data_IF_460540843314
#
_entry.id   IF_460540843314
#
_cell.length_a   1.000
_cell.length_b   1.000
_cell.length_c   1.000
_cell.angle_alpha   90.00
_cell.angle_beta   90.00
_cell.angle_gamma   90.00
#
_symmetry.space_group_name_H-M   'P 1'
#
loop_
_entity.id
_entity.type
_entity.pdbx_description
1 polymer ?
#
# COMPACT_ATOMS: atom_id res chain seq x y z
N UNK A 1 12.66 28.83 -7.72
CA UNK A 1 10.96 28.18 -7.69
C UNK A 1 10.34 28.33 -8.36
N UNK A 2 9.51 29.30 -8.61
CA UNK A 2 8.16 28.47 -9.84
C UNK A 2 9.13 29.32 -11.08
N UNK A 3 10.38 29.96 -11.43
CA UNK A 3 11.04 30.19 -12.70
C UNK A 3 12.12 28.81 -13.35
N UNK A 4 12.03 27.88 -11.99
CA UNK A 4 12.70 27.11 -12.01
C UNK A 4 12.01 25.45 -12.20
N UNK A 5 10.93 25.78 -11.78
CA UNK A 5 9.54 24.55 -11.98
C UNK A 5 9.80 24.62 -13.58
N UNK A 6 8.91 26.01 -14.52
CA UNK A 6 9.07 26.16 -15.83
C UNK A 6 9.82 26.17 -16.36
N UNK A 7 10.92 26.56 -15.73
CA UNK A 7 12.09 25.94 -17.01
C UNK A 7 12.62 24.32 -17.16
N UNK A 8 12.32 23.86 -16.22
CA UNK A 8 12.08 22.50 -16.15
C UNK A 8 10.96 21.77 -16.99
N UNK A 9 9.44 22.39 -16.48
CA UNK A 9 7.86 22.03 -17.06
C UNK A 9 8.29 22.41 -19.02
N UNK A 10 9.50 23.30 -19.04
CA UNK A 10 9.97 24.28 -20.48
C UNK A 10 10.66 23.05 -20.83
N UNK A 11 11.26 22.51 -20.32
CA UNK A 11 12.66 21.59 -20.82
C UNK A 11 12.23 20.15 -20.89
N UNK A 12 10.79 19.74 -20.02
CA UNK A 12 10.33 18.89 -20.82
C UNK A 12 9.01 18.84 -21.26
N UNK A 13 9.21 18.91 -23.07
CA UNK A 13 8.51 19.54 -23.72
C UNK A 13 6.93 18.82 -23.18
N UNK A 14 6.18 19.94 -23.37
CA UNK A 14 4.69 19.98 -23.56
C UNK A 14 4.38 18.90 -24.99
N UNK A 15 4.19 17.48 -24.11
CA UNK A 15 4.06 16.56 -25.10
C UNK A 15 4.32 17.21 -26.68
N UNK A 16 5.36 16.36 -26.82
CA UNK A 16 6.14 16.33 -28.58
C UNK A 16 5.39 15.47 -28.87
N UNK A 17 4.46 15.92 -29.31
CA UNK A 17 3.47 14.74 -30.59
C UNK A 17 4.24 14.35 -31.05
N UNK A 18 4.18 13.14 -31.32
CA UNK A 18 5.73 11.98 -31.69
C UNK A 18 5.72 12.24 -33.23
N UNK A 19 6.53 12.91 -33.34
CA UNK A 19 6.75 13.02 -34.83
C UNK A 19 8.14 12.19 -35.12
N UNK A 20 7.34 11.05 -36.02
CA UNK A 20 8.29 9.97 -36.17
C UNK A 20 8.94 9.02 -35.88
N UNK A 21 9.36 9.00 -34.61
CA UNK A 21 9.65 7.67 -33.63
C UNK A 21 8.72 6.53 -34.13
N UNK A 22 8.92 5.59 -34.40
CA UNK A 22 8.28 4.20 -34.76
C UNK A 22 7.71 4.00 -32.81
N UNK A 23 6.36 3.90 -32.89
CA UNK A 23 6.04 3.35 -31.14
C UNK A 23 6.91 2.36 -31.12
N UNK A 24 7.62 2.25 -29.53
CA UNK A 24 8.33 0.98 -28.94
C UNK A 24 7.29 -0.11 -28.93
N UNK A 25 7.34 -1.14 -29.73
CA UNK A 25 6.43 -2.26 -29.69
C UNK A 25 5.52 -2.08 -28.39
N UNK A 26 4.61 -2.27 -28.82
CA UNK A 26 3.20 -2.38 -27.37
C UNK A 26 3.78 -3.53 -26.54
N UNK A 27 4.31 -3.54 -25.35
CA UNK A 27 3.53 -4.69 -24.90
C UNK A 27 3.01 -5.53 -24.67
N UNK A 28 3.41 -6.76 -25.45
CA UNK A 28 1.93 -8.12 -25.96
C UNK A 28 1.43 -7.83 -24.98
N UNK A 29 -0.15 -7.41 -25.13
CA UNK A 29 -0.99 -7.71 -24.00
C UNK A 29 -1.07 -9.40 -23.33
N UNK A 30 -0.63 -9.05 -21.76
CA UNK A 30 -0.47 -9.39 -20.76
C UNK A 30 -1.79 -10.89 -21.00
N UNK A 31 -1.33 -12.24 -20.92
CA UNK A 31 -2.47 -12.95 -20.48
C UNK A 31 -3.84 -11.91 -19.74
N UNK A 32 -5.32 -12.59 -19.76
CA UNK A 32 -6.22 -12.24 -18.71
C UNK A 32 -5.96 -12.38 -17.57
N UNK A 33 -5.10 -13.25 -17.35
CA UNK A 33 -4.96 -14.04 -16.09
C UNK A 33 -3.61 -13.07 -15.26
N UNK A 34 -3.08 -12.54 -15.56
CA UNK A 34 -1.67 -11.69 -15.51
C UNK A 34 -2.88 -9.78 -14.86
N UNK A 35 -3.89 -9.88 -15.46
CA UNK A 35 -4.98 -8.66 -15.39
C UNK A 35 -5.45 -8.61 -14.31
N UNK A 36 -5.80 -9.82 -13.49
CA UNK A 36 -6.03 -10.26 -11.89
C UNK A 36 -4.98 -9.90 -11.27
N UNK A 37 -3.93 -10.27 -11.66
CA UNK A 37 -2.55 -10.19 -10.91
C UNK A 37 -2.05 -8.52 -10.90
N UNK A 38 -2.31 -8.17 -11.47
CA UNK A 38 -2.37 -6.43 -11.69
C UNK A 38 -3.17 -5.87 -10.79
N UNK A 39 -4.38 -6.02 -10.93
CA UNK A 39 -5.61 -5.69 -9.94
C UNK A 39 -4.90 -6.25 -8.71
N UNK A 40 -4.65 -7.11 -8.20
CA UNK A 40 -3.80 -7.71 -7.13
C UNK A 40 -2.92 -6.31 -6.45
N UNK A 41 -2.06 -6.76 -7.36
CA UNK A 41 -0.59 -5.44 -7.39
C UNK A 41 -0.62 -3.91 -7.17
N UNK A 42 -2.04 -3.65 -8.13
CA UNK A 42 -2.42 -2.08 -7.90
C UNK A 42 -3.31 -1.71 -6.64
N UNK A 43 -3.95 -2.56 -5.67
CA UNK A 43 -4.47 -2.87 -4.79
C UNK A 43 -3.43 -2.50 -3.57
N UNK A 44 -2.02 -3.63 -4.18
CA UNK A 44 -1.11 -3.89 -2.88
C UNK A 44 -0.51 -1.76 -2.96
N UNK A 45 0.07 -1.64 -4.01
CA UNK A 45 0.71 -0.05 -4.16
C UNK A 45 -0.01 0.89 -3.62
N UNK A 46 -1.74 0.69 -4.40
CA UNK A 46 -2.08 1.93 -3.54
C UNK A 46 -2.26 2.04 -2.17
N UNK A 47 -2.49 1.07 -1.51
CA UNK A 47 -2.65 0.49 -0.16
C UNK A 47 -1.71 0.60 0.72
N UNK A 48 0.09 0.73 0.01
CA UNK A 48 1.02 0.27 0.41
C UNK A 48 1.10 2.23 0.53
N UNK A 49 1.20 3.20 -0.24
CA UNK A 49 1.20 4.58 -0.54
C UNK A 49 0.23 5.78 -0.06
N UNK A 50 -0.88 5.60 0.17
CA UNK A 50 -1.33 6.39 1.05
C UNK A 50 -0.72 5.90 2.35
N UNK A 51 -0.43 5.28 2.92
CA UNK A 51 0.21 5.19 4.38
C UNK A 51 1.63 5.48 4.55
N UNK A 52 2.12 5.94 3.50
CA UNK A 52 3.47 6.38 3.55
C UNK A 52 3.24 8.35 3.10
N UNK A 53 2.04 8.80 2.53
CA UNK A 53 2.27 10.57 2.02
C UNK A 53 1.48 11.11 2.77
N UNK A 54 0.84 11.03 4.32
CA UNK A 54 0.56 11.56 4.70
C UNK A 54 1.05 11.60 6.46
N UNK A 55 2.64 11.15 6.24
CA UNK A 55 3.30 11.23 7.42
C UNK A 55 4.17 12.38 7.88
N UNK A 56 3.60 13.81 8.11
CA UNK A 56 4.12 14.54 9.28
C UNK A 56 5.26 15.92 8.70
N UNK A 57 4.76 17.00 9.38
CA UNK A 57 6.03 17.54 9.51
C UNK A 57 5.76 17.39 11.34
N UNK A 58 7.61 17.46 11.16
CA UNK A 58 8.04 17.62 12.90
C UNK A 58 8.19 16.80 13.85
N UNK A 59 8.71 15.60 13.64
CA UNK A 59 8.80 15.41 15.30
C UNK A 59 10.45 15.11 15.61
N UNK A 60 10.79 15.90 16.59
CA UNK A 60 12.36 15.75 17.53
C UNK A 60 12.80 14.65 17.83
N UNK A 61 13.93 14.18 17.70
CA UNK A 61 14.45 12.84 18.14
C UNK A 61 15.03 12.86 19.13
N UNK A 62 14.18 11.41 19.26
CA UNK A 62 14.05 10.64 20.23
C UNK A 62 15.98 9.93 20.62
N UNK A 63 16.48 9.50 21.61
CA UNK A 63 17.88 8.73 21.24
C UNK A 63 17.58 7.20 20.93
N UNK A 64 18.48 7.04 20.31
CA UNK A 64 18.26 5.46 19.51
C UNK A 64 18.71 4.71 20.89
N UNK A 65 17.91 3.53 20.64
CA UNK A 65 18.08 2.25 21.32
C UNK A 65 19.14 1.11 20.58
N UNK A 66 19.64 0.58 21.17
CA UNK A 66 20.88 -0.22 19.89
C UNK A 66 19.99 -1.17 20.02
N UNK A 67 20.50 -1.68 18.47
CA UNK A 67 20.14 -3.04 17.93
C UNK A 67 19.37 -4.39 18.45
N UNK A 68 18.46 -4.98 18.32
CA UNK A 68 17.70 -6.45 18.59
C UNK A 68 17.33 -6.91 17.56
N UNK A 69 17.49 -8.27 16.85
CA UNK A 69 17.16 -8.84 15.38
C UNK A 69 15.68 -8.61 15.76
N UNK A 70 15.11 -8.55 14.40
CA UNK A 70 13.36 -8.30 14.18
C UNK A 70 12.13 -8.35 15.47
N UNK A 71 12.64 -7.12 16.02
CA UNK A 71 11.51 -6.48 17.09
C UNK A 71 11.20 -7.73 17.70
N UNK A 72 10.43 -8.31 18.40
CA UNK A 72 9.26 -9.39 18.79
C UNK A 72 8.55 -9.42 19.92
N UNK A 73 8.03 -7.82 19.36
CA UNK A 73 7.11 -7.32 20.93
C UNK A 73 6.30 -6.00 19.94
N UNK A 74 5.85 -6.35 18.70
CA UNK A 74 4.63 -5.87 17.97
C UNK A 74 3.57 -6.45 17.89
N UNK A 75 2.57 -5.61 18.33
CA UNK A 75 1.10 -6.45 18.45
C UNK A 75 0.38 -6.58 16.89
N UNK A 76 0.22 -7.22 16.64
CA UNK A 76 -0.07 -8.01 14.80
C UNK A 76 -1.54 -7.66 14.60
N UNK A 77 -2.04 -6.74 13.99
CA UNK A 77 -3.23 -6.31 13.69
C UNK A 77 -3.69 -7.14 12.55
N UNK A 78 -4.75 -7.38 11.90
CA UNK A 78 -5.10 -7.99 10.55
C UNK A 78 -6.05 -6.57 10.60
N UNK A 79 -6.34 -5.86 9.31
CA UNK A 79 -7.65 -4.84 9.08
C UNK A 79 -8.14 -6.03 7.50
N UNK A 80 -9.71 -6.12 8.61
CA UNK A 80 -10.20 -6.72 7.18
C UNK A 80 -11.36 -5.64 6.28
N UNK A 81 -11.40 -6.36 4.58
CA UNK A 81 -12.65 -5.18 4.36
C UNK A 81 -13.84 -5.45 5.14
N UNK A 82 -14.44 -3.81 5.39
CA UNK A 82 -15.85 -4.24 6.48
C UNK A 82 -16.96 -4.98 4.94
N UNK A 83 -17.72 -5.47 5.44
CA UNK A 83 -18.70 -5.84 4.93
C UNK A 83 -19.54 -5.06 4.65
N UNK A 84 -19.90 -4.46 3.56
CA UNK A 84 -20.54 -3.68 2.73
C UNK A 84 -22.13 -4.37 2.86
N UNK A 85 -23.15 -4.09 3.59
CA UNK A 85 -24.53 -3.86 3.62
C UNK A 85 -25.07 -2.70 2.49
N UNK A 86 -25.78 -2.88 1.35
CA UNK A 86 -26.35 -2.20 0.51
C UNK A 86 -25.28 -2.18 -0.99
N UNK A 87 -25.65 -1.40 -1.88
CA UNK A 87 -25.38 -1.53 -3.25
C UNK A 87 -24.70 0.25 -3.88
N UNK A 88 -25.00 0.85 -3.07
CA UNK A 88 -24.20 2.46 -2.95
C UNK A 88 -23.04 2.27 -3.45
N UNK A 89 -22.73 3.61 -4.23
CA UNK A 89 -21.26 4.07 -3.90
C UNK A 89 -20.74 4.23 -2.79
N UNK A 90 -21.19 4.77 -1.94
CA UNK A 90 -21.14 5.13 -0.49
C UNK A 90 -20.77 4.31 0.27
N UNK A 91 -21.64 3.20 0.42
CA UNK A 91 -21.29 1.86 1.35
C UNK A 91 -19.52 1.10 0.38
N UNK A 92 -19.57 1.31 -0.62
CA UNK A 92 -18.17 1.23 -1.24
C UNK A 92 -16.86 1.79 -0.56
N UNK A 93 -17.14 3.43 -0.88
CA UNK A 93 -16.36 4.05 -0.47
C UNK A 93 -15.87 3.50 0.58
N UNK A 94 -16.82 3.84 1.95
CA UNK A 94 -16.56 3.82 3.65
C UNK A 94 -15.85 2.09 3.80
N UNK A 95 -16.58 1.11 3.02
CA UNK A 95 -15.93 -0.25 3.57
C UNK A 95 -14.90 -0.70 2.99
N UNK A 96 -14.14 0.35 1.99
CA UNK A 96 -12.87 0.22 1.54
C UNK A 96 -11.69 1.03 1.86
N UNK A 97 -12.34 2.39 2.56
CA UNK A 97 -11.67 3.21 2.99
C UNK A 97 -11.43 3.71 4.91
N UNK A 98 -12.59 3.12 5.56
CA UNK A 98 -12.82 3.12 6.83
C UNK A 98 -11.67 2.51 7.42
N UNK A 99 -11.44 1.48 6.96
CA UNK A 99 -10.68 -0.06 7.41
C UNK A 99 -9.21 0.49 7.26
N UNK A 100 -8.61 0.78 6.04
CA UNK A 100 -7.58 1.78 5.37
C UNK A 100 -7.19 2.70 6.05
N UNK A 101 -7.84 3.92 6.50
CA UNK A 101 -7.93 5.16 7.26
C UNK A 101 -7.46 4.63 9.04
N UNK A 102 -8.05 3.47 8.96
CA UNK A 102 -7.82 2.88 10.40
C UNK A 102 -6.66 2.46 10.55
N UNK A 103 -6.29 1.51 9.71
CA UNK A 103 -4.90 0.78 9.67
C UNK A 103 -3.74 1.52 9.39
N UNK A 104 -4.14 2.29 8.66
CA UNK A 104 -3.24 3.96 8.86
C UNK A 104 -2.63 4.17 9.58
N UNK A 105 -3.49 5.03 10.46
CA UNK A 105 -3.26 5.39 11.99
C UNK A 105 -3.01 4.80 12.87
N UNK A 106 -3.16 3.47 12.81
CA UNK A 106 -2.08 2.84 13.80
C UNK A 106 -1.19 2.28 13.54
N UNK A 107 -1.11 2.06 12.28
CA UNK A 107 0.95 1.43 11.97
C UNK A 107 1.48 2.63 12.37
N UNK A 108 1.20 3.59 12.75
CA UNK A 108 2.40 5.21 12.59
C UNK A 108 3.05 4.39 14.14
N UNK A 109 2.27 3.81 15.50
CA UNK A 109 3.01 3.70 16.18
C UNK A 109 3.73 2.51 16.13
N UNK A 110 5.19 2.32 16.22
CA UNK A 110 5.77 1.38 16.72
C UNK A 110 6.16 0.26 16.85
N UNK A 111 5.32 -0.08 17.85
CA UNK A 111 4.63 -1.02 18.91
C UNK A 111 3.16 -1.89 17.89
N UNK A 112 3.04 -1.61 16.95
CA UNK A 112 1.96 -2.03 16.08
C UNK A 112 2.26 -2.47 14.64
N UNK A 113 2.46 -3.80 14.17
CA UNK A 113 2.48 -4.06 13.07
C UNK A 113 0.68 -4.16 12.44
N UNK A 114 0.50 -3.32 10.91
CA UNK A 114 -0.87 -3.42 10.36
C UNK A 114 -0.60 -4.20 9.46
N UNK A 115 -0.90 -5.82 9.17
CA UNK A 115 -0.99 -6.18 7.68
C UNK A 115 -1.95 -5.37 7.12
N UNK A 116 -1.31 -5.07 5.87
CA UNK A 116 -1.92 -4.13 5.11
C UNK A 116 -3.25 -4.90 4.19
N UNK A 117 -4.13 -4.14 4.36
CA UNK A 117 -5.56 -4.09 4.51
C UNK A 117 -5.60 -4.81 2.84
N UNK A 118 -4.99 -4.61 1.77
CA UNK A 118 -5.26 -5.32 0.67
C UNK A 118 -4.38 -7.14 0.72
N UNK A 119 -3.63 -7.02 1.35
CA UNK A 119 -2.91 -8.33 1.85
C UNK A 119 -4.09 -9.66 2.18
N UNK A 120 -4.58 -8.58 3.63
CA UNK A 120 -5.85 -9.06 3.90
C UNK A 120 -7.23 -9.47 3.23
N UNK A 121 -7.59 -8.96 2.34
CA UNK A 121 -8.67 -9.30 1.51
C UNK A 121 -8.01 -10.52 0.30
N UNK A 122 -7.11 -10.54 0.04
CA UNK A 122 -6.35 -11.57 -1.01
C UNK A 122 -6.33 -12.78 -0.60
N UNK A 123 -5.89 -12.30 1.08
CA UNK A 123 -5.85 -13.88 2.04
C UNK A 123 -7.04 -14.64 2.35
N UNK A 124 -7.97 -13.46 2.95
CA UNK A 124 -9.48 -14.11 2.63
C UNK A 124 -10.35 -14.35 1.77
N UNK A 125 -10.10 -13.76 0.58
CA UNK A 125 -10.93 -14.20 -0.82
C UNK A 125 -10.28 -15.93 -1.07
N UNK A 126 -9.19 -15.75 -0.89
CA UNK A 126 -8.23 -17.52 -1.13
C UNK A 126 -8.52 -18.49 0.41
N UNK A 127 -9.08 -17.80 1.12
CA UNK A 127 -9.07 -19.06 2.46
C UNK A 127 -10.33 -19.97 2.49
N UNK A 128 -11.05 -19.54 1.79
CA UNK A 128 -11.95 -20.64 1.62
C UNK A 128 -11.53 -22.12 0.59
N UNK A 129 -10.63 -21.54 -0.15
CA UNK A 129 -10.06 -22.54 -0.76
C UNK A 129 -8.90 -23.37 0.03
N UNK A 130 -8.16 -22.58 0.78
CA UNK A 130 -7.21 -23.09 1.58
C UNK A 130 -7.23 -24.12 2.79
N UNK A 131 -8.90 -23.54 3.33
CA UNK A 131 -9.40 -24.02 4.19
C UNK A 131 -10.54 -25.05 3.98
N UNK A 132 -10.69 -24.97 2.63
CA UNK A 132 -11.83 -25.74 2.21
C UNK A 132 -13.59 -25.82 2.85
N UNK A 133 -13.45 -24.56 3.79
CA UNK A 133 -14.81 -24.30 4.08
C UNK A 133 -15.67 -22.56 3.29
N UNK A 134 -16.47 -22.74 3.00
CA UNK A 134 -17.18 -21.49 2.48
C UNK A 134 -16.93 -20.34 3.52
N UNK A 135 -17.16 -20.43 4.36
CA UNK A 135 -17.20 -19.31 5.86
C UNK A 135 -16.16 -19.56 6.42
N UNK A 136 -14.89 -19.51 6.47
CA UNK A 136 -13.75 -20.54 7.39
C UNK A 136 -14.06 -19.60 8.69
N UNK A 137 -14.25 -20.53 10.21
CA UNK A 137 -13.91 -20.20 11.02
C UNK A 137 -12.97 -19.53 11.39
N UNK A 138 -13.32 -18.20 12.33
CA UNK A 138 -12.21 -16.95 12.86
C UNK A 138 -11.31 -17.92 13.78
N UNK A 139 -11.64 -18.56 14.18
CA UNK A 139 -10.02 -19.53 14.64
C UNK A 139 -8.79 -20.13 13.62
N UNK A 140 -9.59 -20.41 12.22
CA UNK A 140 -8.96 -21.09 11.09
C UNK A 140 -7.96 -19.37 10.76
N UNK A 141 -8.77 -18.40 10.37
CA UNK A 141 -8.04 -17.07 9.59
C UNK A 141 -7.18 -16.69 10.76
N UNK A 142 -7.36 -16.65 11.89
CA UNK A 142 -6.53 -16.39 13.17
C UNK A 142 -5.37 -17.01 13.31
N UNK A 143 -5.49 -18.39 13.07
CA UNK A 143 -4.12 -19.38 12.91
C UNK A 143 -3.45 -19.58 11.87
N UNK A 144 -3.91 -18.62 10.85
CA UNK A 144 -3.41 -18.59 9.76
C UNK A 144 -2.37 -17.36 9.44
N UNK A 145 -3.11 -16.59 9.59
CA UNK A 145 -2.68 -14.71 9.56
C UNK A 145 -1.66 -14.54 10.90
N UNK A 146 -1.73 -15.26 11.97
CA UNK A 146 -0.78 -15.09 12.95
C UNK A 146 -1.21 -13.78 13.62
N UNK A 147 -2.52 -13.55 13.41
CA UNK A 147 -2.81 -12.63 14.10
C UNK A 147 -2.62 -11.92 15.80
N UNK A 148 -2.47 -11.01 16.02
CA UNK A 148 -2.79 -11.09 17.75
C UNK A 148 -4.18 -10.31 17.84
N UNK A 149 -4.54 -9.65 16.90
CA UNK A 149 -6.08 -8.82 17.17
C UNK A 149 -6.64 -8.55 15.34
N UNK A 150 -7.29 -8.89 15.28
CA UNK A 150 -8.34 -9.16 14.17
C UNK A 150 -9.77 -7.89 14.43
N UNK A 151 -9.13 -6.73 13.36
CA UNK A 151 -10.59 -5.88 13.24
C UNK A 151 -11.23 -6.16 12.05
N UNK A 152 -12.38 -6.13 12.20
CA UNK A 152 -13.27 -6.36 11.25
C UNK A 152 -14.41 -4.80 11.56
N UNK A 153 -15.38 -5.17 10.43
CA UNK A 153 -16.63 -3.98 10.35
C UNK A 153 -17.44 -4.20 9.53
N UNK A 154 -18.49 -3.81 9.53
CA UNK A 154 -19.91 -3.39 8.47
C UNK A 154 -19.92 -1.93 8.79
N UNK A 155 -20.58 -1.82 7.38
CA UNK A 155 -20.73 -0.58 6.83
C UNK A 155 -22.51 -0.61 6.46
N UNK A 156 -23.74 -0.03 6.81
CA UNK A 156 -24.98 0.03 6.81
C UNK A 156 -25.31 1.47 6.00
N UNK A 157 -26.26 1.42 5.08
CA UNK A 157 -27.09 2.55 4.39
C UNK A 157 -27.94 2.80 4.98
N UNK A 158 -28.36 3.25 5.77
CA UNK A 158 -29.45 3.92 6.36
C UNK A 158 -31.21 4.30 5.46
N UNK A 159 -32.00 3.43 5.86
CA UNK A 159 -33.13 4.16 4.77
C UNK A 159 -33.08 5.66 4.73
N UNK A 160 -32.73 6.51 5.66
CA UNK A 160 -33.39 7.59 6.33
C UNK A 160 -32.38 8.66 5.10
N UNK A 161 -31.29 8.16 4.67
CA UNK A 161 -30.02 8.78 4.65
C UNK A 161 -29.43 8.61 5.27
N UNK A 162 -27.39 8.45 4.74
CA UNK A 162 -26.20 8.23 5.86
C UNK A 162 -26.04 7.00 6.12
N UNK A 163 -24.71 6.76 6.93
CA UNK A 163 -24.49 5.65 6.73
C UNK A 163 -24.10 5.24 8.29
N UNK A 164 -24.14 4.25 8.68
CA UNK A 164 -24.29 3.31 9.95
C UNK A 164 -22.82 2.74 9.61
N UNK A 165 -21.69 2.70 10.53
CA UNK A 165 -20.45 1.88 10.31
C UNK A 165 -20.31 1.41 11.68
N UNK A 166 -19.88 -0.19 11.67
CA UNK A 166 -20.28 -0.51 12.87
C UNK A 166 -18.68 -1.49 12.51
N UNK A 167 -17.45 -1.18 14.05
CA UNK A 167 -16.39 -1.40 14.20
C UNK A 167 -15.95 -2.75 15.27
N UNK A 168 -15.79 -4.04 14.89
CA UNK A 168 -15.24 -4.78 15.67
C UNK A 168 -13.99 -5.32 15.40
N UNK A 169 -13.59 -5.60 17.22
CA UNK A 169 -11.50 -6.19 17.54
C UNK A 169 -12.08 -7.37 18.20
N UNK A 170 -11.23 -8.06 17.94
CA UNK A 170 -11.52 -9.34 17.89
C UNK A 170 -9.62 -9.67 18.97
N UNK A 171 -9.33 -9.93 19.99
CA UNK A 171 -8.37 -10.79 20.46
C UNK A 171 -8.24 -12.40 19.96
N UNK A 172 -6.95 -12.33 19.20
CA UNK A 172 -7.32 -14.14 18.59
C UNK A 172 -6.92 -15.12 19.76
N UNK A 173 -5.82 -14.81 20.84
CA UNK A 173 -5.91 -15.85 21.83
C UNK A 173 -6.76 -16.15 22.70
N UNK A 174 -8.51 -15.78 22.12
CA UNK A 174 -9.54 -16.30 22.63
C UNK A 174 -9.58 -15.76 24.45
N UNK A 175 -8.32 -14.88 25.07
CA UNK A 175 -8.49 -15.25 26.19
C UNK A 175 -9.01 -13.88 26.72
N UNK A 176 -10.12 -13.01 26.07
CA UNK A 176 -10.20 -11.83 25.79
C UNK A 176 -11.29 -12.13 25.24
N UNK A 177 -12.63 -11.93 25.74
CA UNK A 177 -14.08 -12.28 25.32
C UNK A 177 -13.73 -10.47 24.01
N UNK A 178 -14.60 -11.20 22.76
CA UNK A 178 -14.41 -10.05 21.84
C UNK A 178 -15.41 -8.72 21.89
N UNK A 179 -14.70 -7.84 21.61
CA UNK A 179 -15.14 -6.41 21.77
C UNK A 179 -15.67 -5.83 21.32
N UNK A 180 -17.00 -5.15 21.02
CA UNK A 180 -17.66 -4.80 19.72
C UNK A 180 -17.67 -3.02 20.13
N UNK A 181 -17.26 -2.23 19.25
CA UNK A 181 -17.30 -0.85 19.07
C UNK A 181 -18.42 -0.55 18.05
N UNK A 182 -19.88 -0.29 18.50
CA UNK A 182 -20.58 0.34 17.32
C UNK A 182 -21.05 1.75 17.73
N UNK A 183 -20.51 2.35 16.34
CA UNK A 183 -20.56 4.35 16.27
C UNK A 183 -21.69 4.72 15.21
N UNK A 184 -22.85 5.14 15.16
CA UNK A 184 -23.34 5.80 14.21
C UNK A 184 -22.39 6.76 13.85
N UNK A 185 -21.52 6.94 12.83
CA UNK A 185 -21.59 7.83 11.76
C UNK A 185 -22.10 8.31 11.04
N UNK A 186 -21.81 10.17 10.90
CA UNK A 186 -22.26 10.70 10.67
C UNK A 186 -21.88 11.45 8.62
N UNK A 187 -22.29 11.50 7.78
CA UNK A 187 -21.30 11.40 6.70
C UNK A 187 -20.20 12.32 6.45
N UNK A 188 -20.31 13.20 7.37
CA UNK A 188 -19.36 14.67 7.40
C UNK A 188 -18.17 14.09 8.66
N UNK A 189 -17.80 12.98 9.13
CA UNK A 189 -17.49 12.70 10.23
C UNK A 189 -16.52 11.99 9.75
N UNK A 190 -16.43 11.09 9.22
CA UNK A 190 -15.48 10.13 8.48
C UNK A 190 -13.93 10.32 8.73
N UNK A 191 -13.63 11.45 9.38
CA UNK A 191 -12.38 11.36 9.27
C UNK A 191 -11.82 11.71 11.14
N UNK A 192 -13.30 12.23 11.90
CA UNK A 192 -13.27 12.02 12.98
C UNK A 192 -13.75 10.61 13.65
N UNK A 193 -14.42 10.06 12.55
CA UNK A 193 -14.30 7.88 12.96
C UNK A 193 -13.30 7.63 13.07
N UNK A 194 -12.68 7.57 12.04
CA UNK A 194 -11.06 7.16 11.65
C UNK A 194 -10.32 7.52 12.72
N UNK A 195 -10.31 8.43 13.17
CA UNK A 195 -9.44 9.06 14.43
C UNK A 195 -9.70 8.27 15.38
N UNK A 196 -11.18 8.73 16.14
CA UNK A 196 -11.31 7.82 17.46
C UNK A 196 -11.32 6.39 17.75
N UNK A 197 -11.49 5.42 16.39
CA UNK A 197 -11.43 4.57 16.17
C UNK A 197 -10.21 3.57 16.64
N UNK A 198 -9.27 4.06 15.68
CA UNK A 198 -7.62 4.19 15.69
C UNK A 198 -6.91 4.45 17.80
N UNK A 199 -7.46 5.42 17.90
CA UNK A 199 -7.54 5.64 19.37
C UNK A 199 -7.78 4.87 20.41
N UNK A 200 -8.85 4.26 20.09
CA UNK A 200 -9.62 3.26 21.12
C UNK A 200 -8.92 2.25 20.83
N UNK A 201 -8.16 1.75 19.26
CA UNK A 201 -7.69 0.27 18.96
C UNK A 201 -6.44 0.42 19.81
N UNK A 202 -5.63 1.66 19.59
CA UNK A 202 -4.65 1.73 20.23
C UNK A 202 -4.05 1.90 21.33
N UNK A 203 -5.12 2.09 22.53
CA UNK A 203 -5.32 1.97 23.70
C UNK A 203 -5.54 0.65 24.38
N UNK A 204 -6.38 -0.18 23.42
CA UNK A 204 -6.74 -1.13 23.86
C UNK A 204 -5.20 -2.44 23.72
N UNK A 205 -4.95 -2.36 22.27
CA UNK A 205 -4.00 -3.05 21.85
C UNK A 205 -2.42 -2.69 22.77
N UNK A 206 -2.37 -2.23 22.70
CA UNK A 206 -0.86 -0.94 23.45
C UNK A 206 -1.04 -0.48 24.62
N UNK A 207 -0.42 -1.31 25.82
CA UNK A 207 -1.12 -0.66 27.28
C UNK A 207 -0.66 0.59 27.47
N UNK A 208 -1.01 1.55 27.89
CA UNK A 208 -0.92 3.45 28.65
C UNK A 208 -0.54 4.07 27.08
N UNK A 209 -1.13 3.49 26.24
CA UNK A 209 -0.75 4.43 25.07
C UNK A 209 -1.15 5.31 24.87
N UNK A 210 -0.98 6.96 25.47
CA UNK A 210 -1.25 8.31 25.16
C UNK A 210 -2.30 8.50 24.45
N UNK A 211 -3.29 9.08 24.17
CA UNK A 211 -3.95 9.49 22.82
C UNK A 211 -3.84 10.49 22.04
N UNK A 212 -3.75 9.92 20.84
CA UNK A 212 -3.21 10.79 19.51
C UNK A 212 -4.12 11.95 19.98
N UNK A 213 -3.50 13.23 20.39
CA UNK A 213 -3.60 14.46 20.76
C UNK A 213 -3.00 15.16 19.57
N UNK A 214 -3.16 15.50 18.41
CA UNK A 214 -2.42 16.72 17.50
C UNK A 214 -1.87 16.70 16.79
N UNK A 215 -0.71 15.10 16.84
CA UNK A 215 0.25 14.73 15.92
C UNK A 215 -0.11 13.87 14.51
N UNK A 216 -1.39 13.99 14.52
CA UNK A 216 -1.32 13.35 13.04
C UNK A 216 -2.16 14.90 12.15
N UNK A 217 -1.22 15.12 11.08
CA UNK A 217 -1.10 16.41 10.45
C UNK A 217 -2.73 15.96 9.75
N UNK A 218 -3.34 17.53 9.62
CA UNK A 218 -4.79 17.55 8.86
C UNK A 218 -4.34 16.84 7.78
N UNK A 219 -5.08 15.65 7.33
CA UNK A 219 -5.34 15.64 5.95
C UNK A 219 -5.65 16.71 5.32
N UNK A 220 -5.44 17.20 4.21
CA UNK A 220 -5.60 18.71 4.15
C UNK A 220 -6.91 18.41 2.77
N UNK A 221 -7.61 17.08 3.03
CA UNK A 221 -8.44 16.66 2.39
C UNK A 221 -9.79 16.44 3.23
N UNK A 222 -11.03 17.49 2.51
CA UNK A 222 -12.24 17.66 2.74
C UNK A 222 -12.97 16.02 2.72
N UNK A 223 -13.58 15.51 3.12
CA UNK A 223 -14.55 14.14 3.45
C UNK A 223 -14.84 13.92 1.98
N UNK A 224 -15.23 14.64 0.96
CA UNK A 224 -15.83 14.54 -0.24
C UNK A 224 -14.26 14.16 -1.27
N UNK A 225 -13.33 14.60 -1.27
CA UNK A 225 -11.82 14.25 -1.92
C UNK A 225 -11.22 13.10 -1.40
N UNK A 226 -11.51 12.19 -0.09
CA UNK A 226 -11.13 11.08 0.68
C UNK A 226 -12.17 10.41 0.02
N UNK A 227 -13.85 10.47 -0.07
CA UNK A 227 -14.75 9.93 -0.51
C UNK A 227 -14.32 9.39 -2.08
N UNK A 228 -13.78 10.53 -2.77
CA UNK A 228 -13.61 10.26 -4.06
C UNK A 228 -12.38 9.62 -4.65
N UNK A 229 -11.39 9.60 -3.93
CA UNK A 229 -10.00 9.20 -3.69
C UNK A 229 -10.25 7.58 -3.56
N UNK A 230 -11.06 7.11 -2.37
CA UNK A 230 -11.19 5.90 -1.87
C UNK A 230 -12.07 4.93 -2.91
N UNK A 231 -12.45 5.91 -3.56
CA UNK A 231 -13.52 5.07 -4.75
C UNK A 231 -12.92 4.96 -6.10
N UNK A 232 -11.58 6.15 -6.17
CA UNK A 232 -10.82 5.98 -7.43
C UNK A 232 -9.96 5.11 -7.70
N UNK A 233 -9.57 4.69 -6.00
CA UNK A 233 -8.24 3.09 -5.87
C UNK A 233 -9.11 2.10 -6.04
N UNK A 234 -10.54 2.20 -5.88
CA UNK A 234 -11.40 0.97 -5.61
C UNK A 234 -11.69 0.32 -7.42
N UNK A 235 -11.99 1.56 -8.00
CA UNK A 235 -12.47 1.09 -9.34
C UNK A 235 -11.14 1.19 -10.15
N UNK A 236 -10.11 1.53 -10.24
CA UNK A 236 -8.81 1.70 -10.50
C UNK A 236 -8.71 0.40 -11.53
N UNK A 237 -8.48 -1.06 -11.01
CA UNK A 237 -8.68 -2.27 -11.41
C UNK A 237 -9.65 -2.63 -12.74
N UNK A 238 -10.83 -2.23 -12.64
CA UNK A 238 -12.49 -2.33 -12.90
C UNK A 238 -12.71 -1.21 -13.80
N UNK A 239 -12.63 -0.21 -13.53
CA UNK A 239 -12.37 1.15 -14.48
C UNK A 239 -11.43 2.37 -14.65
N UNK A 240 -10.43 1.97 -14.98
CA UNK A 240 -9.47 2.93 -15.16
C UNK A 240 -9.65 4.58 -15.40
N UNK A 241 -10.87 4.55 -16.32
CA UNK A 241 -11.27 5.90 -17.11
C UNK A 241 -11.99 6.58 -15.81
N UNK A 242 -12.88 5.68 -15.54
CA UNK A 242 -13.83 6.37 -13.95
C UNK A 242 -12.87 6.68 -12.85
N UNK A 243 -11.97 5.47 -12.55
CA UNK A 243 -10.98 6.71 -11.51
C UNK A 243 -10.19 7.49 -11.72
N UNK A 244 -9.93 7.81 -12.65
CA UNK A 244 -8.86 8.79 -13.30
C UNK A 244 -9.88 10.23 -12.82
N UNK A 245 -11.29 10.18 -13.50
CA UNK A 245 -12.46 11.09 -13.59
C UNK A 245 -12.28 11.85 -12.10
N UNK A 246 -12.40 10.75 -11.11
CA UNK A 246 -12.91 11.20 -9.93
C UNK A 246 -11.52 11.31 -9.24
N UNK A 247 -10.53 10.99 -9.55
CA UNK A 247 -8.78 11.67 -9.32
C UNK A 247 -8.70 13.11 -9.85
N UNK A 248 -9.43 13.18 -11.08
CA UNK A 248 -9.61 14.86 -11.27
C UNK A 248 -10.34 15.69 -10.38
N UNK A 249 -11.42 15.19 -9.81
CA UNK A 249 -12.51 15.84 -8.96
C UNK A 249 -11.61 16.23 -8.00
N UNK A 250 -10.79 15.09 -7.42
CA UNK A 250 -10.32 15.19 -5.81
C UNK A 250 -9.09 16.04 -5.90
N UNK A 251 -8.56 16.63 -7.33
CA UNK A 251 -7.26 17.56 -7.63
C UNK A 251 -7.89 18.68 -7.31
N UNK A 252 -9.33 19.11 -8.05
CA UNK A 252 -9.91 20.16 -7.90
C UNK A 252 -10.51 20.37 -6.83
N UNK A 253 -10.83 19.63 -5.70
CA UNK A 253 -10.71 19.81 -3.86
C UNK A 253 -9.67 20.23 -3.27
N UNK A 254 -8.67 19.63 -3.99
CA UNK A 254 -7.04 19.23 -3.01
C UNK A 254 -5.93 19.33 -4.07
N UNK A 255 -5.40 20.44 -4.28
CA UNK A 255 -4.64 20.32 -5.70
C UNK A 255 -2.79 20.45 -4.73
N UNK A 256 -2.35 19.74 -5.43
CA UNK A 256 -1.08 20.00 -5.18
C UNK A 256 -0.93 19.09 -3.53
N UNK A 257 -1.72 18.12 -3.69
CA UNK A 257 -1.07 17.08 -2.19
C UNK A 257 -0.52 16.36 -2.74
N UNK A 258 1.27 15.73 -2.41
CA UNK A 258 1.88 14.94 -2.58
C UNK A 258 1.32 13.57 -3.13
N UNK A 259 0.51 13.13 -1.92
CA UNK A 259 -0.47 11.72 -1.56
C UNK A 259 -1.10 11.08 -3.00
N UNK A 260 -2.23 12.58 -3.64
CA UNK A 260 -2.75 12.36 -4.45
C UNK A 260 -2.27 12.17 -5.53
N UNK A 261 -1.01 13.56 -6.06
CA UNK A 261 -0.22 13.11 -7.13
C UNK A 261 0.25 12.43 -7.11
N UNK A 262 1.21 11.33 -6.22
CA UNK A 262 1.84 10.08 -6.37
C UNK A 262 0.29 8.89 -6.46
N UNK A 263 -0.92 8.98 -6.05
CA UNK A 263 -1.50 7.70 -6.14
C UNK A 263 -2.49 7.97 -7.47
N UNK A 264 -2.09 9.24 -8.83
CA UNK A 264 -2.87 9.59 -9.73
C UNK A 264 -1.71 8.99 -10.67
N UNK A 265 -0.28 9.39 -10.67
CA UNK A 265 1.00 8.91 -10.90
C UNK A 265 0.66 7.33 -11.08
N UNK A 266 0.63 6.35 -9.95
CA UNK A 266 0.66 5.12 -9.83
C UNK A 266 -1.02 4.33 -10.89
N UNK A 267 -1.96 4.95 -10.56
CA UNK A 267 -2.96 4.53 -11.73
C UNK A 267 -2.08 4.95 -13.12
N UNK A 268 -1.99 5.94 -13.54
CA UNK A 268 -1.64 5.95 -14.80
C UNK A 268 -0.48 4.99 -15.08
N UNK A 269 0.33 4.65 -14.03
CA UNK A 269 1.78 3.68 -14.79
C UNK A 269 0.76 2.34 -15.01
N UNK A 270 -0.56 1.76 -14.47
CA UNK A 270 -0.82 0.92 -14.27
C UNK A 270 -1.73 0.51 -15.40
N UNK A 271 -1.70 1.55 -16.36
CA UNK A 271 -2.89 2.00 -17.47
C UNK A 271 -1.95 1.89 -18.28
N UNK A 272 -0.44 2.00 -18.12
CA UNK A 272 1.07 1.80 -19.17
C UNK A 272 1.35 3.18 -19.69
N UNK A 273 0.14 4.30 -18.70
CA UNK A 273 0.67 5.61 -19.37
C UNK A 273 2.10 6.36 -18.25
N UNK A 274 3.21 5.93 -18.87
CA UNK A 274 4.08 6.16 -17.80
C UNK A 274 4.54 7.76 -18.46
N UNK A 275 4.44 8.58 -19.51
CA UNK A 275 4.83 9.88 -19.70
C UNK A 275 3.75 10.54 -18.23
N UNK A 276 2.71 10.46 -18.64
CA UNK A 276 2.20 11.12 -17.86
C UNK A 276 2.49 10.72 -15.99
N UNK A 277 2.36 9.62 -16.00
CA UNK A 277 2.76 8.96 -14.75
C UNK A 277 4.06 9.57 -13.67
N UNK A 278 5.03 9.61 -15.08
CA UNK A 278 6.29 10.62 -14.58
C UNK A 278 5.66 12.05 -14.05
N UNK A 279 4.97 12.81 -14.73
CA UNK A 279 5.05 14.25 -14.81
C UNK A 279 4.11 14.18 -13.42
N UNK A 280 3.51 13.55 -12.89
CA UNK A 280 2.85 13.56 -11.97
C UNK A 280 4.14 13.47 -10.38
N UNK A 281 4.51 12.28 -10.84
CA UNK A 281 5.88 11.89 -10.20
C UNK A 281 7.09 13.35 -10.15
N UNK A 282 7.21 13.81 -10.88
CA UNK A 282 7.65 15.03 -11.14
C UNK A 282 7.41 15.73 -10.17
N UNK A 283 6.16 16.40 -10.43
CA UNK A 283 5.64 17.76 -9.62
C UNK A 283 5.40 17.09 -7.87
N UNK A 284 5.10 16.16 -7.41
CA UNK A 284 4.88 15.40 -6.33
C UNK A 284 6.69 15.26 -5.76
N UNK A 285 7.73 14.98 -6.66
CA UNK A 285 9.03 15.07 -5.48
C UNK A 285 9.57 16.39 -5.42
N UNK A 286 8.82 17.74 -6.12
CA UNK A 286 9.37 18.76 -6.26
C UNK A 286 8.59 19.76 -4.51
N UNK A 287 7.29 19.18 -4.72
CA UNK A 287 6.57 19.55 -3.44
C UNK A 287 6.31 19.14 -1.77
N UNK A 288 6.93 17.43 -1.80
CA UNK A 288 7.22 16.87 -0.86
C UNK A 288 8.24 17.40 -0.62
N UNK A 289 7.97 17.32 1.24
CA UNK A 289 9.54 17.67 2.18
C UNK A 289 9.49 15.69 2.68
N UNK A 290 8.49 14.87 2.21
CA UNK A 290 8.62 13.68 2.73
C UNK A 290 9.88 13.40 1.71
N UNK A 291 10.83 12.48 2.76
CA UNK A 291 12.13 12.23 1.77
C UNK A 291 11.89 10.22 1.47
N UNK A 292 10.82 9.84 2.34
CA UNK A 292 10.34 8.79 1.70
C UNK A 292 9.49 8.40 0.52
N UNK A 293 8.78 9.05 0.36
CA UNK A 293 7.99 9.43 -0.73
C UNK A 293 8.91 10.08 -2.06
N UNK A 294 10.02 10.73 -1.98
CA UNK A 294 10.98 11.58 -2.94
C UNK A 294 11.59 10.25 -3.33
N UNK A 295 11.84 9.03 -2.17
CA UNK A 295 12.65 8.03 -2.78
C UNK A 295 11.57 7.31 -3.94
N UNK A 296 10.47 6.85 -3.91
CA UNK A 296 9.61 6.43 -4.42
C UNK A 296 9.14 7.33 -5.76
N UNK A 297 9.40 8.01 -5.96
CA UNK A 297 9.21 9.54 -7.10
C UNK A 297 10.57 9.19 -7.92
N UNK A 298 11.43 9.29 -7.43
CA UNK A 298 12.61 9.57 -8.05
C UNK A 298 12.91 8.07 -8.71
N UNK A 299 12.47 6.90 -7.89
CA UNK A 299 12.38 5.64 -8.39
C UNK A 299 11.05 5.52 -10.10
N UNK A 300 10.15 6.46 -9.38
CA UNK A 300 9.14 6.43 -10.35
C UNK A 300 9.39 6.58 -11.90
N UNK A 301 10.36 8.08 -11.83
CA UNK A 301 10.93 8.53 -12.89
C UNK A 301 12.15 8.11 -13.30
N UNK A 302 12.77 6.64 -13.07
CA UNK A 302 14.07 6.42 -13.67
C UNK A 302 15.21 6.44 -12.86
N UNK A 303 15.19 7.64 -12.35
CA UNK A 303 15.83 8.27 -11.14
C UNK A 303 16.73 7.40 -10.12
N UNK A 304 17.00 5.99 -10.86
CA UNK A 304 17.20 4.78 -9.57
C UNK A 304 18.71 5.26 -8.65
N UNK A 305 19.32 6.20 -9.22
CA UNK A 305 20.74 6.41 -8.74
C UNK A 305 20.55 7.49 -7.72
N UNK A 306 19.66 8.97 -7.70
CA UNK A 306 19.15 9.42 -6.66
C UNK A 306 18.59 9.30 -5.86
N UNK A 307 17.28 8.04 -6.26
CA UNK A 307 16.76 7.16 -5.35
C UNK A 307 17.29 6.73 -4.32
N UNK A 308 18.40 5.94 -4.66
CA UNK A 308 19.14 5.19 -4.03
C UNK A 308 20.02 6.02 -3.05
N UNK A 309 20.72 7.28 -3.15
CA UNK A 309 21.52 8.08 -2.87
C UNK A 309 20.80 8.67 -1.55
N UNK A 310 19.25 9.36 -2.14
CA UNK A 310 18.35 9.74 -0.80
C UNK A 310 18.09 8.97 0.16
N UNK A 311 17.68 7.74 0.06
CA UNK A 311 17.22 6.07 0.58
C UNK A 311 18.10 6.04 1.77
N UNK A 312 19.72 6.39 0.87
CA UNK A 312 20.84 5.46 1.98
C UNK A 312 20.95 6.97 2.97
N UNK A 313 20.45 8.16 2.41
CA UNK A 313 20.90 9.48 3.25
C UNK A 313 19.72 9.55 4.13
N UNK A 314 18.55 8.81 4.46
CA UNK A 314 17.65 9.01 5.44
C UNK A 314 18.42 8.13 6.73
N UNK A 315 17.66 8.81 7.97
CA UNK A 315 17.57 7.66 9.10
C UNK A 315 17.94 6.99 9.04
N UNK A 316 18.63 6.16 9.87
CA UNK A 316 18.75 4.62 9.95
C UNK A 316 17.33 3.78 10.26
N UNK A 317 16.44 4.27 10.74
CA UNK A 317 15.09 4.11 11.26
C UNK A 317 14.28 3.39 9.59
N UNK A 318 15.00 4.36 8.98
CA UNK A 318 13.33 4.85 7.63
C UNK A 318 14.68 4.27 6.70
N UNK A 319 15.55 3.88 6.26
CA UNK A 319 16.78 3.57 5.48
C UNK A 319 16.60 2.06 5.87
N UNK A 320 16.58 1.74 7.05
CA UNK A 320 15.95 -0.43 7.19
C UNK A 320 14.40 -0.23 7.53
N UNK A 321 13.66 0.76 6.32
CA UNK A 321 12.22 0.22 6.32
C UNK A 321 12.22 -0.80 5.44
N UNK A 322 11.74 -1.93 5.48
CA UNK A 322 11.54 -2.80 4.24
C UNK A 322 10.43 -2.63 3.37
N UNK A 323 10.20 -1.48 3.88
CA UNK A 323 8.55 -1.40 2.74
C UNK A 323 8.92 -0.24 2.08
N UNK A 324 9.51 0.82 2.36
CA UNK A 324 10.19 1.86 1.60
C UNK A 324 11.05 1.32 0.47
N UNK A 325 11.76 -0.16 0.75
CA UNK A 325 12.51 -0.68 -0.35
C UNK A 325 11.81 -1.30 -1.39
N UNK A 326 10.86 -2.28 -0.82
CA UNK A 326 10.01 -2.84 -1.63
C UNK A 326 9.05 -1.95 -2.68
N UNK A 327 8.50 -1.10 -2.55
CA UNK A 327 8.04 -0.06 -3.47
C UNK A 327 8.65 0.63 -3.95
N UNK A 328 9.91 1.41 -3.89
CA UNK A 328 10.82 1.78 -4.28
C UNK A 328 11.64 0.49 -6.14
N UNK A 329 11.20 -0.60 -5.00
CA UNK A 329 12.28 -1.97 -6.53
C UNK A 329 11.22 -1.79 -6.79
N UNK A 330 9.56 -1.67 -6.37
CA UNK A 330 8.17 -1.60 -7.51
C UNK A 330 8.45 -1.08 -8.68
N UNK A 331 8.65 0.23 -8.34
CA UNK A 331 8.61 1.49 -9.12
C UNK A 331 9.96 1.75 -10.30
N UNK A 332 10.85 0.78 -9.83
CA UNK A 332 11.99 0.43 -10.22
C UNK A 332 11.33 -0.65 -11.62
N UNK A 333 10.81 -2.20 -11.24
CA UNK A 333 10.70 -2.87 -12.02
C UNK A 333 9.13 -2.34 -12.94
N UNK A 334 8.59 -1.63 -12.35
CA UNK A 334 7.33 -0.72 -13.47
C UNK A 334 8.10 -0.16 -14.70
N UNK A 335 9.12 0.51 -14.22
CA UNK A 335 9.78 1.74 -15.14
C UNK A 335 10.97 0.83 -15.86
N UNK A 336 10.56 -0.59 -15.70
CA UNK A 336 11.78 -1.24 -16.72
C UNK A 336 12.78 -1.13 -16.64
N UNK A 337 13.66 -1.16 -15.47
CA UNK A 337 14.84 -1.26 -14.54
C UNK A 337 14.95 -2.20 -14.13
N UNK A 338 14.97 -3.73 -14.28
CA UNK A 338 14.97 -4.89 -13.92
C UNK A 338 16.56 -5.03 -13.48
N UNK A 339 17.33 -4.48 -14.04
CA UNK A 339 18.92 -4.92 -14.09
C UNK A 339 19.19 -3.81 -12.13
N UNK A 340 18.75 -2.90 -12.49
CA UNK A 340 19.06 -1.69 -10.89
C UNK A 340 18.22 -2.51 -9.77
N UNK A 341 16.99 -3.39 -10.33
CA UNK A 341 16.17 -3.93 -9.53
C UNK A 341 16.85 -4.88 -8.40
N UNK A 342 17.38 -5.98 -9.38
CA UNK A 342 18.78 -6.79 -9.02
C UNK A 342 20.27 -6.13 -7.87
N UNK A 343 20.21 -5.09 -8.84
CA UNK A 343 21.45 -4.50 -7.89
C UNK A 343 21.20 -3.94 -6.66
N UNK A 344 19.88 -3.46 -6.57
CA UNK A 344 19.34 -3.03 -5.39
C UNK A 344 19.44 -4.21 -4.21
N UNK A 345 18.77 -5.32 -4.82
CA UNK A 345 18.42 -6.29 -4.11
C UNK A 345 19.27 -6.92 -3.65
N UNK A 346 21.06 -6.94 -4.23
CA UNK A 346 21.89 -7.33 -3.93
C UNK A 346 22.30 -6.93 -3.12
N UNK A 347 22.53 -5.10 -3.18
CA UNK A 347 22.86 -4.23 -2.01
C UNK A 347 22.71 -3.66 -1.24
N UNK A 348 21.16 -4.46 -0.61
CA UNK A 348 19.96 -4.68 0.22
C UNK A 348 20.76 -5.11 1.53
N UNK A 349 20.69 -4.43 2.33
CA UNK A 349 21.34 -5.10 4.17
C UNK A 349 20.62 -6.60 4.42
N UNK A 350 21.29 -7.44 4.86
CA UNK A 350 20.81 -9.06 4.82
C UNK A 350 19.25 -8.85 6.18
N UNK A 351 19.43 -7.87 6.78
CA UNK A 351 17.96 -7.63 7.98
C UNK A 351 17.05 -7.84 6.85
N UNK A 352 17.12 -6.98 6.26
CA UNK A 352 15.56 -6.76 5.39
C UNK A 352 15.45 -7.58 4.43
N UNK A 353 16.42 -8.62 3.99
CA UNK A 353 16.08 -9.47 2.94
C UNK A 353 15.54 -10.53 3.66
N UNK A 354 15.77 -10.74 4.76
CA UNK A 354 15.16 -11.65 5.66
C UNK A 354 13.79 -11.10 6.64
N UNK A 355 13.66 -10.00 6.33
CA UNK A 355 12.28 -9.08 7.26
C UNK A 355 10.95 -9.92 6.31
N UNK A 356 10.23 -9.70 7.35
CA UNK A 356 8.51 -10.24 7.10
C UNK A 356 8.61 -10.26 5.45
N UNK A 357 8.98 -9.27 4.52
CA UNK A 357 8.82 -9.18 3.23
C UNK A 357 9.76 -9.93 2.36
N UNK A 358 10.31 -10.87 2.71
CA UNK A 358 11.61 -11.93 2.01
C UNK A 358 10.72 -12.14 1.05
N UNK A 359 9.47 -12.84 1.04
CA UNK A 359 8.84 -13.44 -0.33
C UNK A 359 8.63 -12.70 -1.10
N UNK A 360 7.49 -11.20 -1.20
CA UNK A 360 7.73 -10.27 -1.79
C UNK A 360 8.98 -9.90 -2.88
N UNK A 361 10.08 -9.63 -1.77
CA UNK A 361 11.39 -9.42 -2.47
C UNK A 361 11.90 -10.53 -3.51
N UNK A 362 11.41 -12.12 -2.83
CA UNK A 362 11.98 -12.82 -3.70
C UNK A 362 11.42 -13.16 -5.19
N UNK A 363 9.92 -12.63 -4.95
CA UNK A 363 9.02 -12.82 -6.02
C UNK A 363 9.54 -11.89 -6.93
N UNK A 364 9.87 -10.30 -6.50
CA UNK A 364 10.10 -9.50 -7.11
C UNK A 364 11.74 -9.94 -8.05
N UNK A 365 12.74 -10.17 -7.33
CA UNK A 365 14.03 -10.57 -7.76
C UNK A 365 13.48 -12.15 -8.76
N UNK A 366 12.88 -12.82 -9.20
CA UNK A 366 12.42 -13.62 -9.28
C UNK A 366 11.91 -13.23 -10.97
N UNK A 367 10.99 -12.68 -10.53
CA UNK A 367 10.18 -11.96 -12.12
C UNK A 367 11.52 -11.02 -13.08
N UNK A 368 12.05 -10.03 -11.78
CA UNK A 368 13.49 -9.22 -12.65
C UNK A 368 14.48 -10.17 -13.21
N UNK A 369 14.87 -11.11 -12.54
CA UNK A 369 15.71 -12.15 -12.95
C UNK A 369 15.50 -12.69 -14.54
N UNK A 370 14.44 -13.68 -14.67
CA UNK A 370 13.31 -13.65 -15.48
C UNK A 370 12.99 -12.74 -16.82
N UNK A 371 13.17 -11.52 -16.75
CA UNK A 371 13.22 -10.72 -17.80
C UNK A 371 14.67 -10.45 -18.35
N UNK A 372 15.66 -10.87 -17.49
CA UNK A 372 16.99 -10.64 -17.93
C UNK A 372 17.54 -11.87 -18.79
N UNK A 373 16.50 -12.92 -18.42
CA UNK A 373 17.07 -13.90 -19.21
C UNK A 373 18.01 -15.22 -18.20
N UNK A 374 18.28 -15.19 -16.59
CA UNK A 374 19.05 -15.39 -15.59
C UNK A 374 17.88 -16.78 -14.99
N UNK A 375 17.74 -17.53 -15.94
CA UNK A 375 16.44 -18.70 -15.10
C UNK A 375 17.01 -18.92 -13.91
N UNK A 376 18.38 -18.92 -13.50
CA UNK A 376 18.85 -19.89 -12.33
C UNK A 376 18.32 -18.97 -11.24
N UNK A 377 18.88 -17.51 -11.49
CA UNK A 377 18.87 -17.10 -10.26
C UNK A 377 17.21 -16.66 -10.46
N UNK A 378 16.22 -16.80 -11.13
CA UNK A 378 15.08 -17.08 -10.90
C UNK A 378 13.97 -17.87 -10.02
N UNK A 379 14.49 -19.36 -10.68
CA UNK A 379 14.07 -20.17 -9.62
C UNK A 379 14.99 -20.39 -8.32
N UNK A 380 15.67 -20.21 -8.00
CA UNK A 380 16.53 -20.24 -6.73
C UNK A 380 15.81 -18.46 -6.27
N UNK A 381 15.39 -17.61 -6.68
CA UNK A 381 14.40 -16.84 -5.66
C UNK A 381 13.68 -16.80 -5.85
N UNK A 382 11.93 -17.55 -6.65
CA UNK A 382 11.56 -18.08 -6.59
C UNK A 382 10.81 -19.34 -5.13
N UNK A 383 12.37 -20.23 -5.15
CA UNK A 383 12.59 -21.35 -3.83
C UNK A 383 12.41 -20.67 -2.93
N UNK A 384 13.06 -19.53 -3.24
CA UNK A 384 13.04 -19.14 -1.26
C UNK A 384 12.02 -18.31 -0.96
N UNK A 385 11.52 -17.38 -2.01
CA UNK A 385 10.31 -16.73 -2.09
C UNK A 385 8.65 -17.63 -1.22
N UNK A 386 9.16 -18.96 -1.59
CA UNK A 386 8.28 -19.75 -1.48
C UNK A 386 8.45 -20.64 -0.04
N UNK A 387 9.87 -20.54 0.02
CA UNK A 387 10.37 -21.04 1.72
C UNK A 387 9.86 -20.10 2.49
N UNK A 388 10.13 -18.78 2.00
CA UNK A 388 9.84 -17.82 3.25
C UNK A 388 8.25 -17.65 3.53
N UNK A 389 7.50 -17.66 2.18
CA UNK A 389 6.04 -17.78 2.24
C UNK A 389 5.54 -18.71 3.66
N UNK A 390 6.00 -20.33 3.22
CA UNK A 390 5.13 -21.39 3.72
C UNK A 390 6.27 -21.44 5.25
N UNK A 391 7.05 -20.95 5.52
CA UNK A 391 7.76 -20.58 6.70
C UNK A 391 6.74 -19.80 7.76
N UNK A 392 6.39 -18.62 7.31
CA UNK A 392 5.65 -17.53 7.57
C UNK A 392 4.23 -18.02 7.75
N UNK A 393 3.75 -18.47 6.98
CA UNK A 393 2.08 -18.86 6.45
C UNK A 393 1.64 -17.88 5.84
N UNK A 394 2.57 -17.34 4.66
CA UNK A 394 1.92 -16.62 3.98
C UNK A 394 1.32 -17.16 2.55
N UNK A 395 0.23 -18.19 3.14
CA UNK A 395 -0.23 -19.01 1.81
C UNK A 395 -0.31 -17.97 0.22
N UNK A 396 -1.10 -17.19 0.47
CA UNK A 396 -1.45 -16.23 -0.55
C UNK A 396 -0.24 -16.10 -1.74
N UNK A 397 1.44 -15.78 -0.94
CA UNK A 397 2.29 -15.05 -1.47
C UNK A 397 2.80 -16.71 -2.30
N UNK A 398 2.91 -17.71 -1.41
CA UNK A 398 2.88 -19.24 -1.87
C UNK A 398 1.95 -19.27 -3.11
N UNK A 399 0.79 -19.21 -3.00
CA UNK A 399 -0.09 -18.97 -4.08
C UNK A 399 0.18 -18.95 -5.75
N UNK A 400 0.98 -17.21 -5.42
CA UNK A 400 1.26 -16.81 -6.15
C UNK A 400 2.91 -16.89 -6.94
N UNK A 401 3.73 -17.60 -5.99
CA UNK A 401 4.90 -18.31 -5.89
C UNK A 401 4.72 -19.49 -7.38
N UNK A 402 3.73 -20.54 -6.39
CA UNK A 402 3.65 -21.76 -6.95
C UNK A 402 3.27 -21.78 -8.94
N UNK A 403 1.90 -21.05 -8.69
CA UNK A 403 1.65 -20.42 -9.84
C UNK A 403 2.06 -19.87 -11.28
N UNK A 404 3.21 -19.33 -10.67
CA UNK A 404 4.32 -19.37 -11.50
C UNK A 404 5.07 -20.10 -12.20
N UNK A 405 5.02 -21.04 -11.33
CA UNK A 405 6.02 -22.18 -11.69
C UNK A 405 4.96 -23.50 -12.77
N UNK A 406 3.75 -23.11 -12.35
CA UNK A 406 3.11 -24.14 -13.15
C UNK A 406 2.75 -23.32 -14.76
N UNK A 407 2.82 -22.23 -14.98
CA UNK A 407 2.75 -21.88 -16.14
C UNK A 407 3.97 -21.74 -16.82
N UNK A 408 5.59 -22.14 -17.12
CA UNK A 408 6.30 -22.56 -17.78
C UNK A 408 6.22 -24.19 -18.29
#
# INVERSE_FOLDING_TARGET
FRSEIQQEEEAYPSAVEPQGLPDPPLPRPLPRRWARWKAQALSFALGGLAMLAIGMEGSPGGEASRSTPSSPFRHRIVVLPFEQQGNGEQGRWLSAGLPYLTAWKIDRDPRVYVYPFHRAEAMVEDLPQLVGAADPPLEEVESYLKADWLLRGSVEESPEGGVRARLELYSVDGSQEPRFWEERLEHTDVVGATRRWADRILQRVVPRYPPIHSRLGRFGSTPEALEKFFTARDLAPEDPGRAMELMDQVAELTPDQPPLLFARGWILLEQGRLAEAQVHALRGSRITRDRRLKVIFLSTLGRSEEARRLLQSLPEKLSSDPELWLESLRALSFTGQQATVLAWLDAMPPELRNSWLEAELGLLEAEAASILGDPRRAARARDRATSAARRRGHHGTYALASDSLAGL
#
